data_IF_443953640877
#
_entry.id   IF_443953640877
#
_cell.length_a   1.000
_cell.length_b   1.000
_cell.length_c   1.000
_cell.angle_alpha   90.00
_cell.angle_beta   90.00
_cell.angle_gamma   90.00
#
_symmetry.space_group_name_H-M   'P 1'
#
loop_
_entity.id
_entity.type
_entity.pdbx_description
1 polymer ?
#
# COMPACT_ATOMS: atom_id res chain seq x y z
N UNK A 1 8.79 72.46 -2.45
CA UNK A 1 9.90 71.91 -3.41
C UNK A 1 11.06 71.42 -2.85
N UNK A 2 10.84 69.99 -2.71
CA UNK A 2 11.87 69.22 -2.37
C UNK A 2 11.14 67.50 -2.45
N UNK A 3 11.17 66.62 -2.85
CA UNK A 3 10.63 65.35 -2.93
C UNK A 3 11.16 64.36 -2.19
N UNK A 4 10.39 63.31 -1.73
CA UNK A 4 9.94 62.28 -0.37
C UNK A 4 10.66 61.41 -1.59
N UNK A 5 11.86 60.71 -1.22
CA UNK A 5 12.15 59.25 -1.86
C UNK A 5 11.62 58.18 -0.69
N UNK A 6 10.87 57.30 -0.79
CA UNK A 6 10.95 56.16 -0.39
C UNK A 6 12.20 54.67 -0.59
N UNK A 7 12.80 54.71 0.08
CA UNK A 7 13.52 53.04 -0.51
C UNK A 7 12.86 52.03 -0.11
N UNK A 8 12.41 51.19 -1.16
CA UNK A 8 12.52 49.65 -0.92
C UNK A 8 13.88 48.98 -0.95
N UNK A 9 13.01 48.41 0.00
CA UNK A 9 14.22 47.08 0.38
C UNK A 9 13.79 45.87 -0.28
N UNK A 10 14.57 45.51 -1.28
CA UNK A 10 14.38 44.36 -1.96
C UNK A 10 14.84 42.92 -0.88
N UNK A 11 14.04 42.18 -0.18
CA UNK A 11 14.41 40.79 0.45
C UNK A 11 14.72 39.54 -1.03
N UNK A 12 16.07 39.71 -0.44
CA UNK A 12 16.91 38.73 -1.63
C UNK A 12 15.78 37.12 -1.36
N UNK A 13 15.42 35.94 -2.18
CA UNK A 13 14.11 35.07 -1.53
C UNK A 13 16.21 34.14 -2.22
N UNK A 14 16.53 33.61 -0.83
CA UNK A 14 17.40 32.65 -1.32
C UNK A 14 16.60 31.03 -1.47
N UNK A 15 17.07 30.67 -2.98
CA UNK A 15 16.83 29.68 -3.36
C UNK A 15 17.39 28.41 -2.85
N UNK A 16 16.66 27.52 -2.20
CA UNK A 16 16.61 26.71 -1.67
C UNK A 16 17.01 25.37 -2.69
N UNK A 17 17.55 24.74 -3.00
CA UNK A 17 17.79 23.66 -4.00
C UNK A 17 17.49 22.56 -3.63
N UNK A 18 15.88 22.10 -3.91
CA UNK A 18 15.22 21.19 -3.76
C UNK A 18 15.36 20.32 -4.49
N UNK A 19 15.79 19.01 -4.39
CA UNK A 19 16.41 17.65 -5.25
C UNK A 19 15.07 17.58 -5.89
N UNK A 20 14.64 18.45 -6.85
CA UNK A 20 13.66 17.84 -7.52
C UNK A 20 13.81 17.04 -8.41
N UNK A 21 13.12 15.58 -8.29
CA UNK A 21 13.31 14.62 -9.21
C UNK A 21 12.46 14.71 -10.37
N UNK A 22 12.74 14.29 -11.28
CA UNK A 22 12.66 14.45 -12.62
C UNK A 22 11.44 13.27 -13.51
N UNK A 23 10.31 14.45 -14.08
CA UNK A 23 9.00 13.89 -14.41
C UNK A 23 9.01 12.89 -16.10
N UNK A 24 9.44 11.90 -16.31
CA UNK A 24 8.85 11.38 -17.44
C UNK A 24 7.91 10.96 -17.95
N UNK A 25 7.68 11.31 -19.10
CA UNK A 25 6.10 11.49 -19.47
C UNK A 25 5.83 9.87 -19.96
N UNK A 26 4.49 9.48 -19.95
CA UNK A 26 4.24 8.71 -20.63
C UNK A 26 3.93 8.02 -22.16
N UNK A 27 3.58 6.68 -22.47
CA UNK A 27 3.53 6.66 -23.85
C UNK A 27 1.46 5.94 -23.77
N UNK A 28 1.12 6.19 -25.08
CA UNK A 28 -0.35 6.11 -25.26
C UNK A 28 -0.62 4.18 -25.48
N UNK A 29 -1.34 4.28 -24.41
CA UNK A 29 -1.75 2.37 -24.32
C UNK A 29 -2.45 2.11 -26.45
N UNK A 30 -2.10 0.83 -26.94
CA UNK A 30 -2.51 0.07 -27.69
C UNK A 30 -3.78 -0.90 -27.19
N UNK A 31 -4.60 -0.89 -28.51
CA UNK A 31 -5.58 -2.37 -28.14
C UNK A 31 -5.37 -3.72 -28.73
N UNK A 32 -5.61 -4.79 -27.73
CA UNK A 32 -5.54 -6.50 -28.41
C UNK A 32 -6.56 -7.20 -27.34
N UNK A 33 -6.67 -8.41 -28.27
CA UNK A 33 -7.94 -9.38 -27.47
C UNK A 33 -7.21 -10.21 -26.90
N UNK A 34 -7.69 -10.92 -25.74
CA UNK A 34 -7.51 -11.78 -24.99
C UNK A 34 -7.50 -13.32 -25.00
N UNK A 35 -6.50 -14.50 -24.48
CA UNK A 35 -6.65 -15.70 -24.58
C UNK A 35 -6.90 -15.84 -22.74
N UNK A 36 -7.54 -16.85 -22.34
CA UNK A 36 -7.85 -16.87 -20.98
C UNK A 36 -6.33 -18.13 -20.39
N UNK A 37 -6.20 -17.29 -19.42
CA UNK A 37 -5.12 -18.47 -19.15
C UNK A 37 -4.88 -17.67 -17.40
N UNK A 38 -5.08 -18.83 -16.72
CA UNK A 38 -5.18 -18.87 -15.15
C UNK A 38 -3.51 -18.57 -14.93
N UNK A 39 -2.87 -17.55 -14.37
CA UNK A 39 -1.23 -17.77 -14.07
C UNK A 39 -1.12 -17.73 -12.77
N UNK A 40 -1.20 -18.40 -11.61
CA UNK A 40 -1.08 -18.51 -10.36
C UNK A 40 0.14 -19.12 -9.94
N UNK A 41 0.87 -20.24 -11.15
CA UNK A 41 1.83 -20.39 -11.12
C UNK A 41 2.50 -21.09 -12.48
N UNK A 42 4.24 -20.66 -12.61
CA UNK A 42 4.41 -21.38 -14.11
C UNK A 42 3.92 -22.84 -14.14
N UNK A 43 3.06 -23.28 -14.97
CA UNK A 43 2.72 -24.80 -15.76
C UNK A 43 2.95 -25.84 -14.63
N UNK A 44 1.63 -25.52 -13.72
CA UNK A 44 1.30 -26.70 -12.90
C UNK A 44 2.39 -26.86 -11.60
N UNK A 45 3.27 -25.87 -11.29
CA UNK A 45 4.68 -25.72 -10.57
C UNK A 45 3.53 -25.27 -9.08
N UNK A 46 4.67 -25.94 -8.37
CA UNK A 46 4.36 -25.47 -6.75
C UNK A 46 4.81 -24.49 -6.17
N UNK A 47 5.61 -24.28 -7.01
CA UNK A 47 7.18 -23.34 -6.76
C UNK A 47 6.66 -21.75 -7.12
N UNK A 48 6.08 -21.07 -6.33
CA UNK A 48 6.02 -19.77 -6.36
C UNK A 48 7.83 -18.96 -6.97
N UNK A 49 7.81 -18.30 -7.83
CA UNK A 49 9.53 -17.67 -8.30
C UNK A 49 9.40 -16.42 -8.42
N UNK A 50 10.04 -15.21 -8.46
CA UNK A 50 10.01 -13.50 -9.23
C UNK A 50 10.54 -14.43 -10.76
N UNK A 51 9.74 -13.62 -11.48
CA UNK A 51 9.77 -14.06 -12.45
C UNK A 51 11.23 -12.99 -13.52
N UNK A 52 11.53 -11.95 -12.76
CA UNK A 52 12.58 -11.27 -12.98
C UNK A 52 14.12 -11.23 -11.88
N UNK A 53 15.44 -10.81 -12.08
CA UNK A 53 16.08 -10.90 -11.56
C UNK A 53 15.94 -9.13 -10.46
N UNK A 54 16.05 -9.17 -9.44
CA UNK A 54 16.38 -7.51 -8.48
C UNK A 54 16.76 -6.59 -9.26
N UNK A 55 16.09 -5.68 -9.83
CA UNK A 55 17.04 -4.30 -10.84
C UNK A 55 16.86 -3.49 -9.47
N UNK A 56 18.57 -2.68 -9.47
CA UNK A 56 18.69 -1.66 -8.49
C UNK A 56 18.28 -0.19 -9.21
N UNK A 57 18.81 -0.51 -10.10
CA UNK A 57 18.75 1.16 -11.69
C UNK A 57 17.48 1.75 -11.33
N UNK A 58 16.97 2.66 -10.30
CA UNK A 58 15.26 2.99 -10.32
C UNK A 58 15.22 3.68 -11.72
N UNK A 59 16.35 3.99 -12.72
CA UNK A 59 15.66 4.50 -13.89
C UNK A 59 15.24 4.03 -14.61
N UNK A 60 15.18 2.77 -14.53
CA UNK A 60 14.78 1.38 -15.54
C UNK A 60 13.04 1.06 -15.27
N UNK A 61 12.56 2.04 -14.03
CA UNK A 61 11.20 1.72 -13.33
C UNK A 61 10.44 3.04 -14.17
N UNK A 62 9.32 2.22 -14.31
CA UNK A 62 8.26 2.94 -15.15
C UNK A 62 6.84 3.02 -14.52
N UNK A 63 5.48 4.30 -14.55
CA UNK A 63 4.58 4.05 -14.65
C UNK A 63 3.83 3.51 -15.73
N UNK A 64 2.61 2.48 -15.70
CA UNK A 64 2.06 2.25 -16.20
C UNK A 64 2.40 0.74 -16.92
N UNK A 65 1.64 0.66 -18.20
CA UNK A 65 1.83 -0.91 -18.79
C UNK A 65 2.83 -0.45 -19.96
N UNK A 66 3.35 -1.43 -20.28
CA UNK A 66 4.32 -1.52 -21.53
C UNK A 66 3.98 -2.23 -22.82
N UNK A 67 4.22 -2.78 -23.79
CA UNK A 67 3.96 -3.61 -24.63
C UNK A 67 4.19 -5.28 -24.17
N UNK A 68 5.37 -5.31 -23.47
CA UNK A 68 5.44 -6.70 -22.44
C UNK A 68 4.39 -6.52 -21.08
N UNK A 69 4.14 -5.62 -20.65
CA UNK A 69 3.23 -6.05 -20.16
C UNK A 69 1.09 -6.13 -20.04
N UNK A 70 1.65 -5.48 -21.61
CA UNK A 70 0.08 -6.04 -22.59
C UNK A 70 -0.12 -6.91 -22.90
N UNK A 71 0.86 -7.86 -22.94
CA UNK A 71 1.32 -9.74 -23.63
C UNK A 71 1.02 -10.62 -22.50
N UNK A 72 0.95 -10.00 -21.43
CA UNK A 72 0.52 -10.59 -20.05
C UNK A 72 -1.13 -11.37 -20.10
N UNK A 73 -1.39 -12.54 -19.63
CA UNK A 73 -2.97 -13.01 -19.79
C UNK A 73 -3.66 -12.21 -18.42
N UNK A 74 -3.21 -11.53 -17.88
CA UNK A 74 -4.16 -10.58 -17.00
C UNK A 74 -4.42 -9.53 -17.32
N UNK A 75 -3.17 -9.14 -18.58
CA UNK A 75 -3.57 -7.88 -18.99
C UNK A 75 -4.87 -7.43 -19.27
N UNK A 76 -5.74 -8.18 -19.29
CA UNK A 76 -7.42 -7.84 -19.41
C UNK A 76 -7.87 -6.75 -17.91
N UNK A 77 -6.89 -7.14 -16.73
CA UNK A 77 -7.15 -6.72 -15.63
C UNK A 77 -7.09 -5.10 -15.37
N UNK A 78 -6.16 -4.78 -15.82
CA UNK A 78 -5.70 -3.51 -16.37
C UNK A 78 -6.50 -1.84 -16.77
N UNK A 79 -6.45 -1.31 -15.83
CA UNK A 79 -7.54 -0.27 -16.32
C UNK A 79 -6.76 1.30 -15.28
N UNK A 80 -6.21 2.35 -16.06
CA UNK A 80 -5.66 3.30 -15.47
C UNK A 80 -6.68 4.12 -14.82
N UNK A 81 -7.94 4.27 -14.95
CA UNK A 81 -9.22 5.02 -14.62
C UNK A 81 -8.89 4.64 -12.82
N UNK A 82 -8.92 5.65 -12.06
CA UNK A 82 -8.85 5.62 -11.02
C UNK A 82 -10.10 5.99 -10.74
N UNK A 83 -10.97 5.88 -9.30
CA UNK A 83 -12.19 5.97 -8.91
C UNK A 83 -11.80 7.35 -7.70
N UNK A 84 -12.84 8.19 -7.47
CA UNK A 84 -12.79 9.64 -7.03
C UNK A 84 -12.55 9.16 -5.53
N UNK A 85 -12.22 9.53 -4.24
CA UNK A 85 -11.88 9.49 -3.13
C UNK A 85 -13.70 9.62 -2.60
N UNK A 86 -13.72 8.99 -1.70
CA UNK A 86 -14.88 9.07 -0.61
C UNK A 86 -14.73 10.09 -0.19
N UNK A 87 -16.33 10.75 -0.24
CA UNK A 87 -16.65 12.03 0.54
C UNK A 87 -15.77 12.11 2.36
N UNK A 88 -16.25 10.57 2.84
CA UNK A 88 -15.88 10.37 4.08
C UNK A 88 -14.08 10.37 4.35
N UNK A 89 -13.61 10.08 3.33
CA UNK A 89 -12.15 10.00 2.93
C UNK A 89 -11.43 11.67 2.80
N UNK A 90 -12.14 12.33 2.30
CA UNK A 90 -11.77 13.88 1.96
C UNK A 90 -12.03 14.51 3.25
N UNK A 91 -13.23 14.74 4.27
CA UNK A 91 -13.83 14.71 5.17
C UNK A 91 -12.34 14.89 6.62
N UNK A 92 -12.16 13.44 6.51
CA UNK A 92 -11.11 12.89 7.44
C UNK A 92 -9.71 13.65 7.47
N UNK A 93 -9.34 14.00 6.05
CA UNK A 93 -8.16 14.51 5.10
C UNK A 93 -8.33 16.17 5.54
N UNK A 94 -9.60 16.36 5.34
CA UNK A 94 -9.72 18.09 5.81
C UNK A 94 -9.44 18.34 7.07
N UNK A 95 -10.05 17.59 8.13
CA UNK A 95 -9.97 17.90 9.50
C UNK A 95 -8.46 17.13 9.96
N UNK A 96 -7.09 17.19 9.60
CA UNK A 96 -6.22 16.12 9.79
C UNK A 96 -5.26 17.36 9.94
N UNK A 97 -4.13 17.09 11.08
CA UNK A 97 -3.85 15.81 11.78
C UNK A 97 -5.22 16.47 12.56
N UNK A 98 -5.95 15.02 12.98
CA UNK A 98 -6.82 14.86 14.22
C UNK A 98 -6.12 14.93 15.61
N UNK A 99 -6.45 14.96 16.85
CA UNK A 99 -6.52 14.94 18.26
C UNK A 99 -5.34 14.34 18.67
N UNK A 100 -3.94 14.29 18.74
CA UNK A 100 -3.40 13.39 19.64
C UNK A 100 -3.62 12.06 20.37
N UNK A 101 -4.74 12.86 21.04
CA UNK A 101 -5.16 11.64 22.21
C UNK A 101 -5.99 10.64 21.47
N UNK A 102 -6.18 10.68 19.95
CA UNK A 102 -6.84 9.33 19.01
C UNK A 102 -5.67 8.61 18.64
N UNK A 103 -4.61 8.90 18.66
CA UNK A 103 -3.19 7.99 18.79
C UNK A 103 -3.22 6.68 19.48
N UNK A 104 -2.57 5.65 18.81
CA UNK A 104 -2.46 4.47 18.95
C UNK A 104 -1.13 3.81 18.62
N UNK A 105 -0.34 3.39 19.52
CA UNK A 105 1.21 2.48 18.37
C UNK A 105 0.44 0.89 17.77
N UNK A 106 1.44 0.89 16.89
CA UNK A 106 0.76 -0.92 16.34
C UNK A 106 1.01 -1.79 16.97
N UNK A 107 1.78 -1.77 18.48
CA UNK A 107 1.77 -2.56 18.98
C UNK A 107 0.57 -2.64 19.99
N UNK A 108 -0.32 -2.00 19.96
CA UNK A 108 -1.68 -1.82 20.59
C UNK A 108 -2.86 -2.04 20.30
N UNK A 109 -2.85 -2.01 18.25
CA UNK A 109 -3.26 -2.62 17.47
C UNK A 109 -4.21 -3.63 17.74
N UNK A 110 -3.99 -4.87 18.19
CA UNK A 110 -4.52 -5.91 18.53
C UNK A 110 -5.90 -5.35 19.40
N UNK A 111 -5.83 -4.43 20.32
CA UNK A 111 -6.64 -4.19 21.50
C UNK A 111 -7.90 -3.21 20.51
N UNK A 112 -7.42 -2.17 19.74
CA UNK A 112 -7.96 -0.99 19.04
C UNK A 112 -8.61 -2.33 17.27
N UNK A 113 -7.90 -2.84 16.83
CA UNK A 113 -8.54 -3.42 15.51
C UNK A 113 -9.86 -4.42 15.97
N UNK A 114 -9.67 -4.62 17.02
CA UNK A 114 -10.42 -6.23 17.18
C UNK A 114 -12.21 -5.52 18.69
N UNK A 115 -11.83 -4.20 18.78
CA UNK A 115 -13.05 -3.47 19.25
C UNK A 115 -14.22 -3.33 17.92
N UNK A 116 -15.48 -3.71 18.99
CA UNK A 116 -16.61 -3.58 18.10
C UNK A 116 -16.87 -2.06 17.59
N UNK A 117 -17.42 -1.50 16.54
CA UNK A 117 -18.22 -0.64 15.94
C UNK A 117 -16.80 -0.24 14.97
N UNK A 118 -16.64 1.37 15.08
CA UNK A 118 -15.81 2.20 14.30
C UNK A 118 -15.03 3.10 15.63
N UNK A 119 -13.96 3.10 15.28
CA UNK A 119 -12.65 3.78 16.29
C UNK A 119 -12.86 5.59 15.95
N UNK A 120 -12.77 6.35 16.52
CA UNK A 120 -13.17 7.88 16.24
C UNK A 120 -12.40 8.06 15.00
N UNK A 121 -10.97 7.34 14.77
CA UNK A 121 -10.23 7.68 13.58
C UNK A 121 -10.42 6.36 12.71
N UNK A 122 -11.48 6.70 11.65
CA UNK A 122 -11.37 5.60 10.67
C UNK A 122 -11.03 6.08 9.42
N UNK A 123 -10.66 7.34 9.20
CA UNK A 123 -10.31 8.10 8.09
C UNK A 123 -9.13 8.97 8.30
N UNK A 124 -7.70 9.61 7.93
CA UNK A 124 -7.36 10.96 8.33
C UNK A 124 -6.09 9.99 8.70
N UNK A 125 -5.40 10.99 9.43
CA UNK A 125 -4.25 11.22 9.82
C UNK A 125 -4.10 11.95 11.98
N UNK A 126 -3.30 11.42 12.46
CA UNK A 126 -2.59 12.30 13.69
C UNK A 126 -1.17 12.45 13.51
N UNK A 127 -0.62 12.53 14.69
CA UNK A 127 0.69 12.53 14.54
C UNK A 127 0.95 12.55 16.70
N UNK A 128 1.63 11.28 17.39
CA UNK A 128 1.96 11.10 18.57
C UNK A 128 2.77 12.37 18.96
N UNK A 129 2.94 12.15 20.51
CA UNK A 129 4.06 12.95 21.11
C UNK A 129 5.37 12.64 20.50
N UNK A 130 5.47 11.88 19.67
CA UNK A 130 7.43 11.11 19.53
C UNK A 130 7.65 11.47 17.45
N UNK A 131 6.55 12.09 17.58
CA UNK A 131 6.28 12.57 16.19
C UNK A 131 5.81 11.59 14.84
N UNK A 132 5.38 9.92 15.82
CA UNK A 132 4.89 8.36 14.74
C UNK A 132 3.52 9.16 13.98
N UNK A 133 3.75 9.29 13.03
CA UNK A 133 1.97 9.70 11.94
C UNK A 133 1.50 8.35 12.05
N UNK A 134 0.19 8.19 12.80
CA UNK A 134 -0.69 7.01 12.71
C UNK A 134 -1.46 7.59 11.52
N UNK A 135 -2.20 7.09 10.32
CA UNK A 135 -2.70 7.48 9.34
C UNK A 135 -3.98 6.05 9.41
N UNK A 136 -5.25 6.08 9.08
CA UNK A 136 -6.41 5.48 9.17
C UNK A 136 -6.99 5.47 7.49
N UNK A 137 -7.63 4.83 6.72
CA UNK A 137 -8.49 4.82 5.56
C UNK A 137 -9.33 3.67 5.95
N UNK A 138 -10.23 3.89 5.30
CA UNK A 138 -11.59 3.06 5.58
C UNK A 138 -11.96 2.70 3.97
N UNK A 139 -12.21 1.27 3.63
CA UNK A 139 -12.89 1.66 2.07
C UNK A 139 -13.60 0.31 2.06
N UNK A 140 -14.74 0.74 1.51
CA UNK A 140 -15.93 -0.17 1.06
C UNK A 140 -15.38 -1.37 -0.14
N UNK A 141 -15.60 -2.92 0.51
CA UNK A 141 -15.01 -4.04 -0.52
C UNK A 141 -15.78 -4.88 -0.64
N UNK A 142 -17.19 -4.94 -1.28
CA UNK A 142 -18.02 -6.02 -0.49
C UNK A 142 -18.22 -7.13 -1.37
N UNK A 143 -17.11 -6.96 -2.40
CA UNK A 143 -16.90 -8.62 -3.08
C UNK A 143 -15.26 -9.08 -2.60
N UNK A 144 -14.58 -8.55 -1.47
CA UNK A 144 -13.31 -8.95 -1.70
C UNK A 144 -13.12 -9.97 -0.30
N UNK A 145 -12.98 -10.90 0.00
CA UNK A 145 -12.90 -12.01 0.98
C UNK A 145 -11.92 -12.06 1.76
N UNK A 146 -11.51 -12.21 3.03
CA UNK A 146 -10.49 -12.37 3.20
C UNK A 146 -9.52 -13.17 3.07
N UNK A 147 -9.87 -14.70 2.04
CA UNK A 147 -9.06 -15.31 1.30
C UNK A 147 -8.52 -15.18 0.19
N UNK A 148 -9.78 -13.89 -0.95
CA UNK A 148 -9.04 -13.21 -2.27
C UNK A 148 -8.24 -12.25 -1.55
N UNK A 149 -8.10 -11.82 -0.60
CA UNK A 149 -6.67 -10.37 -0.41
C UNK A 149 -5.47 -11.23 0.31
N UNK A 150 -6.33 -12.29 0.80
CA UNK A 150 -4.95 -13.32 1.64
C UNK A 150 -4.04 -13.90 0.01
N UNK A 151 -4.71 -14.46 -0.66
CA UNK A 151 -4.34 -14.82 -2.27
C UNK A 151 -3.24 -13.45 -3.15
N UNK A 152 -4.27 -12.44 -2.82
CA UNK A 152 -3.56 -11.27 -3.73
C UNK A 152 -2.00 -11.45 -3.70
N UNK A 153 -1.76 -11.06 -2.05
CA UNK A 153 -0.61 -10.40 -1.48
C UNK A 153 0.68 -11.97 -1.70
N UNK A 154 -0.10 -12.91 -1.86
CA UNK A 154 1.26 -14.19 -2.30
C UNK A 154 1.52 -13.92 -3.71
N UNK A 155 0.02 -13.62 -5.01
CA UNK A 155 0.23 -13.67 -6.30
C UNK A 155 0.52 -11.81 -6.87
N UNK A 156 0.51 -10.77 -6.49
CA UNK A 156 0.96 -10.00 -7.23
C UNK A 156 2.58 -9.45 -6.69
N UNK A 157 3.09 -10.17 -6.26
CA UNK A 157 4.66 -10.26 -5.32
C UNK A 157 5.66 -10.12 -6.57
N UNK A 158 5.34 -11.30 -7.43
CA UNK A 158 6.80 -11.99 -7.87
C UNK A 158 6.90 -11.20 -9.45
N UNK A 159 6.07 -10.18 -9.26
CA UNK A 159 6.16 -9.71 -10.89
C UNK A 159 5.34 -7.90 -11.23
N UNK A 160 6.41 -7.26 -11.40
CA UNK A 160 5.96 -5.77 -11.28
C UNK A 160 4.69 -5.47 -12.09
N UNK A 161 4.17 -6.01 -13.12
CA UNK A 161 3.03 -5.92 -14.33
C UNK A 161 2.14 -6.68 -13.25
N UNK A 162 1.92 -7.17 -12.06
CA UNK A 162 1.43 -7.70 -11.26
C UNK A 162 0.87 -6.80 -10.39
N UNK A 163 1.67 -6.22 -9.33
CA UNK A 163 1.88 -5.48 -8.66
C UNK A 163 1.30 -3.93 -8.99
N UNK A 164 1.37 -3.48 -10.17
CA UNK A 164 0.97 -2.59 -11.02
C UNK A 164 -0.74 -2.18 -11.44
N UNK A 165 -1.51 -3.61 -11.41
CA UNK A 165 -2.84 -3.94 -11.08
C UNK A 165 -3.46 -3.27 -9.88
N UNK A 166 -2.52 -3.62 -8.88
CA UNK A 166 -3.44 -2.71 -7.74
C UNK A 166 -3.40 -1.10 -7.83
N UNK A 167 -2.73 -0.42 -8.04
CA UNK A 167 -2.52 0.97 -8.20
C UNK A 167 -2.43 1.32 -9.11
N UNK A 168 -2.64 1.33 -10.19
CA UNK A 168 -2.33 2.02 -12.01
C UNK A 168 -1.27 3.22 -12.51
N UNK A 169 -1.85 4.49 -11.09
CA UNK A 169 -1.05 5.43 -11.30
C UNK A 169 0.23 5.37 -10.56
N UNK A 170 0.36 4.31 -9.57
CA UNK A 170 1.38 5.08 -8.83
C UNK A 170 2.72 3.81 -8.84
N UNK A 171 2.28 2.54 -8.82
CA UNK A 171 3.07 1.29 -8.36
C UNK A 171 3.98 1.03 -9.94
N UNK A 172 5.33 1.51 -9.90
CA UNK A 172 6.71 1.23 -10.51
C UNK A 172 7.43 0.18 -10.40
N UNK A 173 7.82 -0.36 -9.38
CA UNK A 173 8.10 -1.86 -9.54
C UNK A 173 7.87 -2.51 -8.39
N UNK A 174 7.84 -4.10 -8.56
CA UNK A 174 7.86 -4.71 -7.06
C UNK A 174 8.97 -6.06 -7.24
N UNK A 175 9.95 -6.49 -6.39
CA UNK A 175 10.59 -7.44 -6.13
C UNK A 175 10.13 -8.20 -4.51
N UNK A 176 10.46 -9.36 -4.54
CA UNK A 176 10.54 -10.39 -3.24
C UNK A 176 11.24 -10.99 -2.52
N UNK A 177 11.49 -11.12 -1.42
CA UNK A 177 12.69 -12.06 -1.03
C UNK A 177 11.79 -12.84 0.45
N UNK A 178 11.72 -14.39 0.15
CA UNK A 178 12.94 -14.83 -0.92
C UNK A 178 12.92 -15.13 -2.50
N UNK A 179 13.41 -15.10 -2.99
CA UNK A 179 12.93 -15.35 -4.29
C UNK A 179 12.16 -16.23 -4.79
N UNK A 180 11.81 -17.38 -3.92
CA UNK A 180 11.40 -18.62 -4.41
C UNK A 180 10.92 -19.11 -3.22
N UNK A 181 9.54 -19.57 -3.40
CA UNK A 181 8.62 -20.44 -2.18
C UNK A 181 7.83 -21.56 -2.46
N UNK A 182 7.73 -22.42 -2.04
CA UNK A 182 6.95 -23.48 -1.92
C UNK A 182 5.76 -23.65 -1.57
N UNK A 183 5.02 -23.67 -2.55
CA UNK A 183 3.02 -23.21 -2.30
C UNK A 183 2.13 -24.59 -2.00
N UNK A 184 3.22 -25.82 -1.88
CA UNK A 184 2.38 -26.88 -2.28
C UNK A 184 1.26 -27.60 -1.25
N UNK A 185 1.95 -26.54 0.08
CA UNK A 185 1.40 -27.08 1.18
C UNK A 185 0.82 -25.99 2.22
N UNK A 186 1.09 -24.73 1.67
CA UNK A 186 0.91 -23.58 2.13
C UNK A 186 -0.52 -23.00 1.89
N UNK A 187 -1.08 -22.62 3.30
CA UNK A 187 -2.73 -21.84 3.18
C UNK A 187 -2.11 -20.57 2.74
N UNK A 188 -3.16 -19.99 2.08
CA UNK A 188 -3.10 -18.61 1.30
C UNK A 188 -1.78 -17.25 2.07
N UNK A 189 -2.74 -17.47 3.42
CA UNK A 189 -1.31 -16.42 4.58
C UNK A 189 -0.02 -16.96 3.98
N UNK A 190 0.01 -18.20 4.37
CA UNK A 190 1.48 -19.06 4.34
C UNK A 190 2.54 -18.54 3.30
N UNK A 191 1.58 -18.22 1.90
CA UNK A 191 2.46 -17.52 0.59
C UNK A 191 2.95 -16.62 0.56
N UNK A 192 3.05 -15.64 1.70
CA UNK A 192 3.27 -14.07 1.88
C UNK A 192 3.87 -13.61 3.35
N UNK A 193 3.71 -14.49 4.61
CA UNK A 193 3.54 -14.35 5.96
C UNK A 193 5.13 -14.15 5.54
N UNK A 194 6.13 -13.77 6.14
CA UNK A 194 7.35 -13.80 6.52
C UNK A 194 8.57 -13.34 5.23
N UNK A 195 7.37 -13.22 4.30
CA UNK A 195 8.71 -12.52 2.78
C UNK A 195 8.52 -10.95 3.25
N UNK A 196 9.61 -10.37 2.50
CA UNK A 196 9.65 -9.49 2.16
C UNK A 196 9.76 -8.57 1.19
N UNK A 197 8.73 -7.64 0.74
CA UNK A 197 8.48 -6.71 -0.75
C UNK A 197 9.25 -5.81 -0.69
N UNK A 198 10.16 -5.64 -1.52
CA UNK A 198 10.63 -4.29 -1.96
C UNK A 198 10.09 -4.01 -3.36
N UNK A 199 9.52 -2.68 -2.95
CA UNK A 199 8.70 -1.91 -4.28
C UNK A 199 8.97 -0.34 -4.37
N UNK A 200 9.01 -0.02 -5.33
CA UNK A 200 9.18 1.59 -5.53
C UNK A 200 7.84 1.75 -6.66
N UNK A 201 7.32 2.91 -5.38
CA UNK A 201 6.02 3.95 -6.11
C UNK A 201 5.82 4.95 -5.25
N UNK A 202 5.06 5.47 -6.34
CA UNK A 202 4.86 6.99 -5.47
C UNK A 202 3.62 7.55 -4.68
N UNK A 203 4.05 7.63 -3.45
CA UNK A 203 3.19 8.38 -2.75
C UNK A 203 2.99 9.60 -2.38
N UNK A 204 1.62 10.43 -3.39
CA UNK A 204 1.78 11.82 -3.73
C UNK A 204 2.48 11.74 -4.74
N UNK A 205 3.13 12.88 -5.17
CA UNK A 205 4.30 13.11 -6.31
C UNK A 205 5.44 12.82 -6.01
N UNK A 206 5.83 11.87 -4.66
CA UNK A 206 7.86 11.52 -4.32
C UNK A 206 7.09 9.70 -4.52
N UNK A 207 8.35 9.22 -5.06
CA UNK A 207 8.86 8.05 -5.81
C UNK A 207 10.31 7.46 -4.52
N UNK A 208 9.79 6.51 -4.00
CA UNK A 208 10.62 6.14 -3.31
C UNK A 208 10.32 4.74 -3.16
N UNK A 209 11.72 4.25 -3.10
CA UNK A 209 12.18 2.66 -2.35
C UNK A 209 11.22 2.06 -0.78
N UNK A 210 10.77 1.23 -1.22
CA UNK A 210 10.28 0.60 0.37
C UNK A 210 10.11 -0.99 0.56
N UNK A 211 11.13 -1.47 1.30
CA UNK A 211 11.06 -2.79 2.07
C UNK A 211 9.58 -2.98 3.45
N UNK A 212 8.44 -3.71 2.72
CA UNK A 212 7.80 -4.19 3.77
C UNK A 212 7.73 -6.01 4.32
N UNK A 213 7.86 -6.28 5.28
CA UNK A 213 7.99 -7.30 5.76
C UNK A 213 6.91 -7.91 6.12
N UNK A 214 6.29 -9.07 5.77
CA UNK A 214 4.99 -9.18 6.23
C UNK A 214 5.00 -10.23 7.69
N UNK A 215 4.32 -10.21 8.10
CA UNK A 215 4.11 -10.33 9.37
C UNK A 215 3.20 -11.75 9.96
N UNK A 216 2.99 -12.45 10.67
CA UNK A 216 1.97 -12.97 11.51
C UNK A 216 1.30 -12.35 12.32
N UNK A 217 -0.05 -11.67 12.05
CA UNK A 217 -0.21 -11.31 13.18
C UNK A 217 -0.49 -11.57 14.71
N UNK A 218 -0.53 -12.87 14.75
CA UNK A 218 -0.29 -12.95 16.51
C UNK A 218 0.90 -12.45 17.08
N UNK A 219 2.15 -12.87 16.10
CA UNK A 219 3.12 -11.41 16.60
C UNK A 219 3.09 -10.23 17.28
N UNK A 220 2.01 -9.67 16.55
CA UNK A 220 1.39 -8.21 17.24
C UNK A 220 0.35 -8.18 18.97
N UNK A 221 -0.39 -9.53 18.53
CA UNK A 221 -1.10 -10.01 19.76
C UNK A 221 -2.18 -10.01 19.50
N UNK A 222 -2.68 -10.50 18.38
CA UNK A 222 -3.71 -10.64 17.69
C UNK A 222 -4.52 -12.20 18.11
N UNK A 223 -5.71 -11.93 18.55
CA UNK A 223 -5.73 -13.78 18.91
C UNK A 223 -6.90 -14.02 17.66
N UNK A 224 -6.62 -14.35 16.91
CA UNK A 224 -6.72 -15.16 15.93
C UNK A 224 -8.25 -15.96 15.72
N UNK A 225 -8.10 -16.56 16.62
CA UNK A 225 -8.99 -17.70 17.14
C UNK A 225 -10.31 -16.82 17.28
N UNK A 226 -10.48 -16.15 17.76
CA UNK A 226 -11.60 -15.26 17.77
C UNK A 226 -12.38 -14.17 16.82
N UNK A 227 -11.62 -14.08 15.69
CA UNK A 227 -11.68 -13.56 14.60
C UNK A 227 -12.98 -13.92 13.85
N UNK A 228 -13.43 -14.87 13.98
CA UNK A 228 -14.96 -15.64 13.36
C UNK A 228 -15.60 -15.34 13.94
N UNK A 229 -16.25 -14.83 15.17
CA UNK A 229 -17.06 -14.07 15.90
C UNK A 229 -17.31 -12.35 16.14
N UNK A 230 -16.04 -12.00 15.64
CA UNK A 230 -15.75 -10.21 15.60
C UNK A 230 -15.90 -9.92 14.18
N UNK A 231 -16.13 -11.21 13.19
CA UNK A 231 -16.02 -10.76 11.91
C UNK A 231 -15.32 -10.49 10.92
N UNK A 232 -13.89 -10.47 11.38
CA UNK A 232 -12.54 -10.45 10.80
C UNK A 232 -12.24 -11.39 10.50
N UNK A 233 -11.79 -11.68 8.85
CA UNK A 233 -11.77 -12.54 8.18
C UNK A 233 -10.05 -12.54 7.90
N UNK A 234 -9.52 -11.15 7.48
CA UNK A 234 -8.00 -11.38 7.67
C UNK A 234 -7.62 -10.14 8.16
N UNK A 235 -5.94 -10.00 8.59
CA UNK A 235 -5.64 -8.93 8.84
C UNK A 235 -4.18 -8.73 7.94
N UNK A 236 -3.78 -8.30 7.17
CA UNK A 236 -2.46 -8.61 6.04
C UNK A 236 -1.51 -7.32 7.05
N UNK A 237 -0.42 -7.69 7.84
CA UNK A 237 0.23 -6.95 9.00
C UNK A 237 2.17 -7.10 8.29
N UNK A 238 2.49 -5.78 8.02
CA UNK A 238 3.97 -5.98 7.85
C UNK A 238 4.83 -4.81 7.96
N UNK A 239 5.79 -4.71 8.90
CA UNK A 239 6.96 -3.83 9.08
C UNK A 239 7.42 -3.05 7.79
N UNK A 240 7.48 -1.69 7.76
CA UNK A 240 7.91 -1.00 6.93
C UNK A 240 9.60 -0.16 6.86
N UNK A 241 10.02 -0.05 5.83
CA UNK A 241 11.35 0.53 5.81
C UNK A 241 11.18 1.74 5.04
N UNK A 242 10.89 2.93 5.09
CA UNK A 242 11.27 3.76 3.81
C UNK A 242 12.54 4.14 3.48
N UNK A 243 12.87 4.44 2.03
CA UNK A 243 14.35 5.00 1.90
C UNK A 243 15.52 3.72 1.39
N UNK A 244 14.71 2.26 0.97
CA UNK A 244 15.93 1.30 0.74
C UNK A 244 15.49 0.11 0.36
N UNK A 245 15.26 -0.93 -0.02
CA UNK A 245 15.68 -2.47 -0.01
C UNK A 245 16.52 -3.45 1.32
N UNK A 246 15.83 -3.68 2.00
CA UNK A 246 16.31 -4.51 3.38
C UNK A 246 15.42 -5.30 3.85
N UNK A 247 16.26 -6.54 4.41
CA UNK A 247 15.33 -7.45 5.00
C UNK A 247 15.60 -7.26 6.60
N UNK A 248 16.63 -6.36 6.79
CA UNK A 248 17.19 -7.01 8.18
C UNK A 248 16.74 -5.18 9.36
N UNK A 249 16.76 -4.08 8.70
CA UNK A 249 17.44 -2.66 9.27
C UNK A 249 15.22 -2.34 9.01
N UNK A 250 14.75 -2.65 10.44
CA UNK A 250 13.24 -2.35 10.82
C UNK A 250 13.48 -1.74 11.92
N UNK A 251 12.42 -0.71 12.11
CA UNK A 251 12.40 0.59 13.28
C UNK A 251 11.70 -0.30 15.05
N UNK A 252 10.82 -1.22 14.24
CA UNK A 252 9.74 -1.66 15.32
C UNK A 252 8.97 -1.23 15.89
N UNK A 253 8.92 0.59 15.09
CA UNK A 253 7.73 1.35 15.19
C UNK A 253 6.47 1.46 13.89
N UNK A 254 7.47 1.28 12.78
CA UNK A 254 6.64 1.75 11.37
C UNK A 254 6.20 0.41 10.91
N UNK A 255 4.44 0.13 10.56
CA UNK A 255 4.00 -0.91 10.82
C UNK A 255 2.67 -0.20 9.56
N UNK A 256 2.03 -1.15 8.74
CA UNK A 256 0.90 -1.33 7.99
C UNK A 256 0.01 -2.77 8.41
N UNK A 257 -1.03 -2.06 8.92
CA UNK A 257 -2.45 -3.15 8.62
C UNK A 257 -3.40 -3.22 7.87
N UNK A 258 -3.46 -3.84 7.04
CA UNK A 258 -4.86 -4.09 6.32
C UNK A 258 -6.03 -5.26 6.91
N UNK A 259 -6.94 -4.76 7.55
CA UNK A 259 -8.07 -5.67 7.98
C UNK A 259 -9.24 -5.78 7.35
N UNK A 260 -9.73 -7.09 6.45
CA UNK A 260 -10.91 -7.30 5.85
C UNK A 260 -11.79 -7.79 7.14
N UNK A 261 -12.88 -6.94 6.97
CA UNK A 261 -13.92 -6.93 8.41
C UNK A 261 -15.16 -7.45 7.55
N UNK A 262 -15.95 -8.36 7.83
CA UNK A 262 -17.39 -8.76 7.33
C UNK A 262 -18.16 -8.12 8.24
N UNK A 263 -18.93 -7.43 8.20
CA UNK A 263 -20.40 -6.76 8.96
C UNK A 263 -21.29 -7.42 9.09
N UNK A 264 -22.04 -7.09 9.60
CA UNK A 264 -23.34 -7.80 10.31
C UNK A 264 -24.58 -7.93 8.80
N UNK A 265 -24.49 -6.89 7.55
CA UNK A 265 -25.68 -7.38 6.77
C UNK A 265 -25.08 -7.71 5.82
N UNK A 266 -23.66 -8.52 6.07
CA UNK A 266 -22.81 -9.60 5.36
C UNK A 266 -21.79 -8.52 3.87
N UNK A 267 -21.54 -7.40 3.92
CA UNK A 267 -21.24 -6.78 3.39
C UNK A 267 -19.39 -6.61 3.84
N UNK A 268 -18.10 -6.18 3.50
CA UNK A 268 -17.15 -6.35 3.63
C UNK A 268 -16.24 -4.81 3.81
N UNK A 269 -15.98 -4.19 4.14
CA UNK A 269 -14.90 -3.57 4.28
C UNK A 269 -13.34 -3.56 4.81
N UNK A 270 -12.56 -2.85 3.96
CA UNK A 270 -10.95 -2.63 4.55
C UNK A 270 -10.97 -1.49 5.45
N UNK A 271 -10.48 -1.93 6.51
CA UNK A 271 -9.86 -0.71 7.81
C UNK A 271 -7.97 -1.15 7.49
N UNK A 272 -7.70 0.19 7.34
CA UNK A 272 -6.08 0.16 7.10
C UNK A 272 -6.14 1.13 7.92
N UNK A 273 -4.70 0.75 8.41
CA UNK A 273 -4.08 1.46 9.81
C UNK A 273 -2.52 1.69 9.31
N UNK A 274 -1.94 2.65 9.51
CA UNK A 274 -0.01 2.78 9.00
C UNK A 274 0.23 3.68 10.25
N UNK A 275 1.48 3.39 11.00
CA UNK A 275 2.45 4.01 11.67
C UNK A 275 3.64 4.31 11.21
N UNK A 276 3.78 5.61 10.76
CA UNK A 276 5.28 6.09 10.10
C UNK A 276 5.83 7.14 11.27
N UNK A 277 6.86 6.01 11.83
CA UNK A 277 8.15 6.97 13.00
C UNK A 277 8.50 8.07 11.78
N UNK A 278 8.85 9.29 12.64
CA UNK A 278 9.56 10.65 12.21
C UNK A 278 10.80 9.77 11.83
N UNK A 279 11.81 9.52 12.05
CA UNK A 279 13.05 8.80 11.37
C UNK A 279 12.84 8.22 10.41
N UNK A 280 11.50 7.53 9.92
CA UNK A 280 11.03 6.93 8.74
C UNK A 280 10.55 7.41 7.80
N UNK A 281 10.76 8.79 7.45
CA UNK A 281 10.07 9.82 6.59
C UNK A 281 8.65 10.23 7.30
N UNK A 282 8.34 9.73 8.64
CA UNK A 282 7.29 10.43 8.93
C UNK A 282 6.54 11.94 8.90
N UNK A 283 5.59 12.16 8.09
CA UNK A 283 5.29 13.66 8.28
C UNK A 283 3.62 14.02 7.58
N UNK A 284 3.65 15.07 8.10
CA UNK A 284 2.14 15.29 7.81
C UNK A 284 1.42 15.11 6.17
N UNK A 285 2.56 15.54 5.70
CA UNK A 285 2.17 15.24 3.62
C UNK A 285 2.28 13.89 3.28
N UNK A 286 2.68 13.02 3.90
CA UNK A 286 2.84 11.54 3.61
C UNK A 286 1.37 10.95 4.28
N UNK A 287 1.38 11.21 5.78
CA UNK A 287 -0.11 11.16 6.16
C UNK A 287 -1.00 11.12 5.63
N UNK A 288 -1.26 12.38 4.52
CA UNK A 288 -2.15 12.61 3.69
C UNK A 288 -2.12 11.61 2.41
N UNK A 289 -0.94 11.83 2.02
CA UNK A 289 -0.61 11.06 0.65
C UNK A 289 -1.00 9.19 0.60
N UNK A 290 -0.04 9.25 1.71
CA UNK A 290 -0.47 7.59 2.12
C UNK A 290 -1.71 7.31 2.27
N UNK A 291 -3.12 8.14 3.31
CA UNK A 291 -4.32 7.89 2.98
C UNK A 291 -5.04 7.87 1.73
N UNK A 292 -4.71 9.18 0.50
CA UNK A 292 -5.14 8.94 -0.65
C UNK A 292 -4.38 7.67 -1.35
N UNK A 293 -3.12 7.35 -1.45
CA UNK A 293 -2.88 6.29 -2.20
C UNK A 293 -3.70 5.09 -1.51
N UNK A 294 -4.25 4.55 -0.09
CA UNK A 294 -4.10 3.25 0.26
C UNK A 294 -5.91 3.53 -0.01
N UNK A 295 -6.40 4.09 -0.47
CA UNK A 295 -8.02 4.62 -0.80
C UNK A 295 -8.49 3.52 -1.92
N UNK A 296 -7.40 4.72 -3.36
CA UNK A 296 -7.11 4.00 -4.33
C UNK A 296 -6.86 2.37 -4.71
N UNK A 297 -5.95 2.54 -4.15
CA UNK A 297 -5.20 0.71 -3.81
C UNK A 297 -6.36 0.11 -3.57
N UNK A 298 -7.02 0.04 -1.94
CA UNK A 298 -7.78 -0.54 -1.67
C UNK A 298 -9.63 -0.75 -2.48
N UNK A 299 -10.02 0.01 -2.93
CA UNK A 299 -10.87 0.11 -3.43
C UNK A 299 -10.97 -0.71 -4.84
N UNK A 300 -9.69 -0.64 -5.59
CA UNK A 300 -9.00 -1.49 -6.45
C UNK A 300 -10.11 -2.61 -6.67
N UNK A 301 -11.02 -2.79 -7.45
CA UNK A 301 -11.06 -4.30 -7.53
C UNK A 301 -10.26 -5.45 -8.35
N UNK A 302 -10.13 -6.13 -7.23
CA UNK A 302 -9.00 -7.31 -7.59
C UNK A 302 -9.43 -7.91 -8.20
N UNK A 303 -8.51 -8.80 -9.29
CA UNK A 303 -8.78 -9.41 -10.56
C UNK A 303 -9.65 -11.02 -9.94
N UNK A 304 -10.86 -10.90 -10.84
CA UNK A 304 -11.41 -12.48 -10.96
C UNK A 304 -10.78 -13.73 -11.24
N UNK A 305 -9.67 -14.07 -10.70
CA UNK A 305 -8.74 -15.11 -10.82
C UNK A 305 -9.43 -16.45 -9.76
N UNK A 306 -9.68 -17.57 -10.66
CA UNK A 306 -10.08 -18.57 -9.22
C UNK A 306 -8.67 -18.88 -8.69
N UNK A 307 -8.76 -18.33 -7.32
CA UNK A 307 -7.74 -18.70 -6.22
C UNK A 307 -8.05 -20.14 -5.80
N UNK A 308 -8.97 -20.98 -6.20
CA UNK A 308 -9.42 -22.19 -5.12
C UNK A 308 -8.81 -23.29 -5.95
N UNK A 309 -8.35 -23.01 -6.92
CA UNK A 309 -7.56 -24.41 -8.12
C UNK A 309 -6.52 -23.98 -9.03
#
# INVERSE_FOLDING_TARGET
MLPSTMTWMMIAAGVVHGMAFNPRQLSPAATTTGGTATPTLRNGSTVSKNFESLNNDTSSYYLGYREEDFAQPYAKYWNPVVAPLTEELISGLTSSPMAEALSFSAHQASDYLTRPGYLSLENGYTIDKNGTVMIAALSEVPEVTGDAYDWWFGWHSVQTARYKLWNPVAHQYSYRVPVTENWANATLKERYIGMTSFIDEYVGNDAAQLSIQFLNPESLGFNVTAWPSQGIETIVAGRIKIGGFTTTDFDNVSYLMHQIRRRPDGKRELRSRFWIAKENHGTQQLGHDLAVHCQIEMTRKLPKIDYRN
#
